data_IF_254221512123
#
_entry.id   IF_254221512123
#
_cell.length_a   1.000
_cell.length_b   1.000
_cell.length_c   1.000
_cell.angle_alpha   90.00
_cell.angle_beta   90.00
_cell.angle_gamma   90.00
#
_symmetry.space_group_name_H-M   'P 1'
#
loop_
_entity.id
_entity.type
_entity.pdbx_description
1 polymer ?
#
# COMPACT_ATOMS: atom_id res chain seq x y z
N UNK A 1 23.61 -16.10 35.84
CA UNK A 1 25.67 -15.88 35.78
C UNK A 1 26.09 -15.08 36.08
N UNK A 2 27.14 -14.41 36.86
CA UNK A 2 27.59 -13.55 36.95
C UNK A 2 28.92 -12.95 36.20
N UNK A 3 29.46 -11.83 36.06
CA UNK A 3 30.08 -10.78 36.32
C UNK A 3 31.16 -10.93 34.91
N UNK A 4 31.81 -10.09 34.58
CA UNK A 4 33.10 -9.15 34.29
C UNK A 4 33.04 -7.96 33.53
N UNK A 5 33.65 -7.08 34.55
CA UNK A 5 34.27 -5.58 33.94
C UNK A 5 36.30 -6.26 34.16
N UNK A 6 36.42 -5.67 33.18
CA UNK A 6 37.89 -5.36 33.54
C UNK A 6 38.49 -4.11 33.79
N UNK A 7 39.22 -3.96 34.86
CA UNK A 7 39.93 -2.89 35.07
C UNK A 7 41.16 -3.02 34.52
N UNK A 8 41.85 -2.00 34.22
CA UNK A 8 43.42 -2.26 34.05
C UNK A 8 44.39 -1.18 35.23
N UNK A 9 45.59 -1.46 35.62
CA UNK A 9 45.98 -1.11 36.55
C UNK A 9 47.37 -0.50 35.90
N UNK A 10 48.02 0.50 36.19
CA UNK A 10 49.40 0.04 35.97
C UNK A 10 50.28 1.42 34.95
N UNK A 11 51.14 2.34 35.36
CA UNK A 11 52.06 2.75 36.30
C UNK A 11 52.02 4.05 36.56
N UNK A 12 52.76 4.36 37.85
CA UNK A 12 53.05 5.66 38.26
C UNK A 12 54.56 6.10 38.20
N UNK A 13 55.22 6.71 37.26
CA UNK A 13 56.82 7.49 37.18
C UNK A 13 56.60 8.53 37.69
N UNK A 14 57.28 8.67 39.03
CA UNK A 14 57.72 9.99 39.08
C UNK A 14 58.98 10.06 38.68
N UNK A 15 58.79 10.94 38.32
CA UNK A 15 59.82 12.37 37.49
C UNK A 15 59.80 13.42 38.70
N UNK A 16 61.41 13.47 38.90
CA UNK A 16 61.46 15.12 39.45
C UNK A 16 61.70 16.02 38.20
N UNK A 17 61.23 16.93 38.57
CA UNK A 17 61.75 18.58 37.31
C UNK A 17 61.64 19.22 38.29
N UNK A 18 63.03 19.99 38.27
CA UNK A 18 63.99 20.98 39.14
C UNK A 18 62.61 22.27 38.64
N UNK A 19 62.51 22.90 39.90
CA UNK A 19 61.67 24.20 39.58
C UNK A 19 62.44 25.24 39.20
N UNK A 20 62.21 25.16 38.25
CA UNK A 20 63.08 26.71 37.73
C UNK A 20 61.85 28.06 37.74
N UNK A 21 61.93 28.88 38.60
CA UNK A 21 61.19 29.96 38.68
C UNK A 21 61.26 30.51 37.44
N UNK A 22 60.23 30.79 36.46
CA UNK A 22 59.91 30.87 35.53
C UNK A 22 58.76 32.27 35.59
N UNK A 23 59.14 33.29 34.24
CA UNK A 23 58.22 34.74 34.83
C UNK A 23 56.79 34.38 34.25
N UNK A 24 55.65 35.37 34.36
CA UNK A 24 54.14 34.79 34.02
C UNK A 24 54.31 34.82 32.84
N UNK A 25 54.35 33.60 32.02
CA UNK A 25 53.77 33.60 31.12
C UNK A 25 52.42 33.45 30.46
N UNK A 26 51.70 34.30 30.75
CA UNK A 26 50.27 34.34 30.00
C UNK A 26 50.01 33.43 28.88
N UNK A 27 49.84 32.94 28.81
CA UNK A 27 49.51 31.78 27.53
C UNK A 27 48.67 32.45 26.80
N UNK A 28 48.93 32.27 25.24
CA UNK A 28 47.81 33.28 24.83
C UNK A 28 46.44 32.48 24.83
N UNK A 29 45.48 33.34 25.37
CA UNK A 29 44.21 32.81 25.32
C UNK A 29 43.85 32.30 23.73
N UNK A 30 43.22 30.93 23.65
CA UNK A 30 42.28 31.04 22.30
C UNK A 30 41.56 31.98 21.73
N UNK A 31 41.47 32.43 20.49
CA UNK A 31 40.95 33.14 19.92
C UNK A 31 39.29 32.79 20.57
N UNK A 32 38.28 33.29 20.82
CA UNK A 32 36.84 33.27 20.97
C UNK A 32 36.41 33.08 19.90
N UNK A 33 35.49 32.64 19.73
CA UNK A 33 34.54 32.46 18.37
C UNK A 33 33.50 33.71 18.92
N UNK A 34 33.29 34.39 17.65
CA UNK A 34 32.73 35.65 17.47
C UNK A 34 31.67 35.33 16.38
N UNK A 35 31.90 34.66 15.78
CA UNK A 35 30.53 34.70 14.62
C UNK A 35 30.66 32.91 13.99
N UNK A 36 29.50 32.93 13.65
CA UNK A 36 29.33 31.48 12.70
C UNK A 36 28.09 31.60 11.69
N UNK A 37 28.20 30.90 10.74
CA UNK A 37 27.76 31.79 9.56
C UNK A 37 27.74 30.18 8.60
N UNK A 38 26.71 29.98 8.22
CA UNK A 38 25.68 28.69 7.73
C UNK A 38 25.92 29.20 6.51
N UNK A 39 25.97 28.26 5.33
CA UNK A 39 25.86 28.73 3.66
C UNK A 39 25.55 27.33 3.17
N UNK A 40 24.26 27.63 2.34
CA UNK A 40 23.63 28.37 2.28
C UNK A 40 22.27 28.87 3.13
N UNK A 41 21.57 30.48 3.35
CA UNK A 41 21.46 30.71 4.68
C UNK A 41 19.62 29.89 4.66
N UNK A 42 19.48 29.40 3.44
CA UNK A 42 18.53 28.86 2.97
C UNK A 42 18.22 27.67 2.14
N UNK A 43 17.83 26.32 2.51
CA UNK A 43 17.71 25.50 1.29
C UNK A 43 16.28 24.46 1.17
N UNK A 44 16.09 24.86 -0.14
CA UNK A 44 14.62 23.28 -0.30
C UNK A 44 15.48 21.82 -0.31
N UNK A 45 14.91 20.94 0.04
CA UNK A 45 15.14 19.28 -0.07
C UNK A 45 13.85 18.75 -0.28
N UNK A 46 13.94 17.88 -0.96
CA UNK A 46 12.85 16.94 -1.10
C UNK A 46 12.07 15.61 0.42
N UNK A 47 11.47 15.22 0.19
CA UNK A 47 10.67 14.34 1.55
C UNK A 47 11.94 13.43 1.24
N UNK A 48 12.80 12.47 2.07
CA UNK A 48 13.19 11.55 2.26
C UNK A 48 14.33 11.67 0.87
N UNK A 49 15.21 12.58 0.94
CA UNK A 49 16.12 13.08 0.39
C UNK A 49 17.40 13.83 1.61
N UNK A 50 19.02 14.44 0.97
CA UNK A 50 19.15 15.34 1.93
C UNK A 50 19.94 16.13 1.43
N UNK A 51 20.70 17.48 1.90
CA UNK A 51 21.16 18.43 1.24
C UNK A 51 21.87 18.69 2.30
N UNK A 52 23.45 19.35 1.94
CA UNK A 52 24.79 19.82 2.59
C UNK A 52 24.62 21.18 3.08
N UNK A 53 24.94 21.20 4.57
CA UNK A 53 25.40 22.91 4.84
C UNK A 53 26.25 22.95 5.15
N UNK A 54 27.29 24.05 4.66
CA UNK A 54 28.32 24.86 5.29
C UNK A 54 28.01 25.93 6.91
N UNK A 55 29.36 25.56 7.37
CA UNK A 55 29.44 26.45 8.51
C UNK A 55 30.65 26.81 8.76
N UNK A 56 30.76 27.80 8.54
CA UNK A 56 32.21 29.17 8.83
C UNK A 56 31.80 29.33 10.19
N UNK A 57 33.30 29.41 11.18
CA UNK A 57 33.52 29.88 12.28
C UNK A 57 34.20 30.69 12.69
N UNK A 58 34.37 32.10 12.89
CA UNK A 58 35.41 32.89 12.78
C UNK A 58 35.47 33.77 14.61
N UNK A 59 36.81 34.34 14.33
CA UNK A 59 36.81 35.22 16.06
C UNK A 59 36.61 36.79 15.82
N UNK A 60 36.76 37.42 15.69
CA UNK A 60 36.08 39.15 16.12
C UNK A 60 37.08 39.45 15.05
N UNK A 61 38.31 39.33 14.52
CA UNK A 61 39.12 39.60 13.41
C UNK A 61 38.69 38.87 12.37
N UNK A 62 37.27 38.21 12.09
CA UNK A 62 37.00 37.43 11.04
C UNK A 62 38.18 36.47 10.50
N UNK A 63 38.76 35.90 11.34
CA UNK A 63 39.55 35.17 11.09
C UNK A 63 39.05 33.63 11.16
N UNK A 64 39.13 32.71 10.52
CA UNK A 64 38.83 31.60 10.71
C UNK A 64 39.27 30.46 11.42
N UNK A 65 38.60 29.27 12.06
CA UNK A 65 38.98 29.08 13.37
C UNK A 65 38.50 27.58 12.90
N UNK A 66 39.36 26.69 12.85
CA UNK A 66 39.69 25.12 12.39
C UNK A 66 39.48 24.45 14.02
N UNK A 67 38.58 23.51 13.59
CA UNK A 67 38.77 22.42 14.48
C UNK A 67 37.66 22.56 15.51
N UNK A 68 36.66 24.01 15.24
CA UNK A 68 36.00 24.22 16.56
C UNK A 68 34.64 23.26 16.78
N UNK A 69 34.53 22.68 17.66
CA UNK A 69 33.29 21.80 17.92
C UNK A 69 31.53 22.44 17.43
N UNK A 70 31.00 22.09 16.25
CA UNK A 70 29.86 23.12 16.03
C UNK A 70 28.69 22.00 16.14
N UNK A 71 27.82 22.32 17.53
CA UNK A 71 26.91 21.29 17.55
C UNK A 71 25.63 22.06 16.47
N UNK A 72 24.53 20.84 16.01
CA UNK A 72 23.56 21.12 15.07
C UNK A 72 22.17 20.51 15.89
N UNK A 73 21.41 21.60 15.33
CA UNK A 73 19.80 21.03 15.88
C UNK A 73 18.44 21.63 14.80
N UNK A 74 17.86 20.66 14.99
CA UNK A 74 16.60 21.09 13.94
C UNK A 74 15.32 21.45 14.94
N UNK A 75 14.79 22.81 14.62
CA UNK A 75 13.62 23.46 15.28
C UNK A 75 12.82 22.28 15.23
N UNK A 76 12.14 21.86 14.83
CA UNK A 76 11.59 20.58 14.07
C UNK A 76 11.58 19.17 13.09
N UNK A 77 12.08 18.44 13.94
CA UNK A 77 12.66 17.24 13.46
C UNK A 77 11.76 16.11 13.01
N UNK A 78 10.48 16.65 13.10
CA UNK A 78 9.40 15.82 12.14
C UNK A 78 9.20 16.56 10.71
N UNK A 79 9.49 17.56 10.25
CA UNK A 79 9.83 18.14 8.71
C UNK A 79 11.38 18.07 8.42
N UNK A 80 12.34 18.10 9.07
CA UNK A 80 13.61 17.76 9.40
C UNK A 80 14.79 17.26 9.78
N UNK A 81 15.72 16.64 9.84
CA UNK A 81 16.78 16.33 10.88
C UNK A 81 17.78 17.20 10.43
N UNK A 82 19.03 17.14 11.01
CA UNK A 82 20.27 17.51 11.07
C UNK A 82 21.30 16.83 11.57
N UNK A 83 22.49 16.37 10.77
CA UNK A 83 23.45 15.73 11.66
C UNK A 83 24.60 16.06 10.90
N UNK A 84 25.90 16.53 11.47
CA UNK A 84 27.33 17.48 10.81
C UNK A 84 26.82 18.40 9.88
N UNK A 85 25.91 19.30 9.62
CA UNK A 85 25.52 20.10 8.59
C UNK A 85 24.61 18.90 7.54
N UNK A 86 24.55 18.25 7.31
CA UNK A 86 24.14 17.09 6.47
C UNK A 86 22.02 17.22 6.77
N UNK A 87 21.31 17.75 6.27
CA UNK A 87 20.42 17.95 6.48
C UNK A 87 19.56 17.31 5.87
N UNK A 88 18.46 16.18 6.21
CA UNK A 88 17.29 15.39 5.87
C UNK A 88 16.23 15.35 5.87
N UNK A 89 14.79 15.67 4.82
CA UNK A 89 13.52 16.04 4.89
C UNK A 89 12.81 14.82 4.93
N UNK A 90 11.72 15.01 6.28
CA UNK A 90 11.42 14.23 7.23
C UNK A 90 9.64 14.22 6.55
N UNK A 91 8.99 15.48 6.28
CA UNK A 91 7.87 15.53 6.08
C UNK A 91 7.85 17.00 5.23
N UNK A 92 7.20 17.26 4.40
CA UNK A 92 6.91 18.54 3.53
C UNK A 92 6.22 19.55 4.57
N UNK A 93 7.32 20.55 4.60
CA UNK A 93 7.19 21.88 5.09
C UNK A 93 7.99 22.81 5.44
N UNK A 94 8.21 23.75 6.65
CA UNK A 94 8.95 24.48 6.84
C UNK A 94 9.96 24.09 7.91
N UNK A 95 10.94 24.30 8.28
CA UNK A 95 11.65 24.54 9.37
C UNK A 95 12.89 25.37 9.27
N UNK A 96 13.98 25.01 10.38
CA UNK A 96 15.20 25.77 10.54
C UNK A 96 15.73 25.02 11.18
N UNK A 97 17.55 24.91 10.76
CA UNK A 97 18.67 24.01 11.30
C UNK A 97 19.08 25.20 12.57
N UNK A 98 19.65 25.19 13.09
CA UNK A 98 20.95 26.05 13.94
C UNK A 98 22.26 25.21 13.96
N UNK A 99 23.08 25.94 14.06
CA UNK A 99 24.49 25.99 13.81
C UNK A 99 24.98 26.60 15.25
N UNK A 100 25.69 25.83 16.08
CA UNK A 100 25.96 26.64 17.55
C UNK A 100 27.65 25.73 17.73
N UNK A 101 28.19 26.83 17.98
CA UNK A 101 29.65 27.02 18.59
C UNK A 101 29.94 27.73 19.40
N UNK A 102 30.46 27.54 20.68
CA UNK A 102 30.72 28.38 22.31
C UNK A 102 29.65 29.04 22.24
N UNK A 103 28.59 29.08 22.24
CA UNK A 103 27.45 30.07 22.45
C UNK A 103 26.99 30.61 21.71
N UNK A 104 28.04 30.86 20.13
CA UNK A 104 27.83 31.85 19.19
C UNK A 104 26.91 30.95 18.35
N UNK A 105 26.10 31.24 17.45
CA UNK A 105 24.86 30.50 16.97
C UNK A 105 24.36 31.09 15.45
N UNK A 106 24.41 30.60 14.42
CA UNK A 106 23.27 31.37 13.54
C UNK A 106 22.71 29.68 12.70
N UNK A 107 21.51 30.43 12.03
CA UNK A 107 20.23 29.72 11.62
C UNK A 107 19.70 29.42 9.75
N UNK A 108 20.02 28.82 9.59
CA UNK A 108 19.43 28.28 7.95
C UNK A 108 18.00 27.77 7.73
N UNK A 109 17.11 28.39 6.76
CA UNK A 109 15.37 27.71 6.61
C UNK A 109 15.81 26.90 5.73
N UNK A 110 15.08 25.80 6.16
CA UNK A 110 15.23 24.31 5.37
C UNK A 110 13.43 24.10 4.86
N UNK A 111 13.23 24.09 3.93
CA UNK A 111 11.49 23.82 2.87
C UNK A 111 11.73 22.73 2.91
N UNK A 112 11.30 21.59 3.15
CA UNK A 112 10.97 20.24 2.89
C UNK A 112 9.62 20.19 1.62
N UNK A 113 10.08 19.87 0.28
CA UNK A 113 9.24 19.94 -0.73
C UNK A 113 8.33 18.54 -0.73
N UNK A 114 7.10 18.36 -0.51
CA UNK A 114 6.41 17.21 -0.54
C UNK A 114 7.08 16.47 -2.23
N UNK A 115 7.23 15.04 -2.36
CA UNK A 115 7.49 14.58 -3.23
C UNK A 115 6.18 14.54 -4.31
N UNK A 116 5.57 15.48 -5.36
CA UNK A 116 4.72 15.15 -6.10
C UNK A 116 4.73 13.71 -6.90
N UNK A 117 3.62 12.99 -6.29
CA UNK A 117 3.98 11.30 -7.36
C UNK A 117 3.63 12.12 -9.04
N UNK A 118 4.98 11.48 -9.68
CA UNK A 118 5.29 11.53 -11.24
C UNK A 118 3.97 11.10 -11.44
N UNK A 119 3.06 11.96 -12.47
CA UNK A 119 2.16 11.23 -13.53
C UNK A 119 2.68 10.32 -14.10
N UNK A 120 2.03 9.22 -14.58
CA UNK A 120 2.56 8.66 -15.44
C UNK A 120 2.62 8.31 -16.56
N UNK A 121 3.13 8.63 -17.94
CA UNK A 121 2.62 9.01 -19.20
C UNK A 121 2.04 7.56 -19.97
N UNK A 122 0.77 7.85 -20.07
CA UNK A 122 0.31 6.95 -20.76
C UNK A 122 0.62 6.02 -22.37
N UNK A 123 0.47 5.17 -22.22
CA UNK A 123 1.22 4.63 -23.65
C UNK A 123 0.03 3.23 -24.39
N UNK A 124 -0.54 3.87 -25.59
CA UNK A 124 -1.36 2.67 -25.82
C UNK A 124 -0.38 1.35 -26.21
N UNK A 125 -1.01 0.22 -25.92
CA UNK A 125 -0.23 -1.06 -26.11
C UNK A 125 -1.50 -1.84 -26.89
N UNK A 126 -2.90 -1.55 -26.93
CA UNK A 126 -3.64 -2.44 -27.71
C UNK A 126 -5.36 -2.09 -27.61
N UNK A 127 -5.97 -2.25 -28.91
CA UNK A 127 -7.33 -1.22 -28.58
C UNK A 127 -8.26 -2.58 -28.98
N UNK A 128 -9.42 -2.28 -29.54
CA UNK A 128 -10.50 -2.81 -29.95
C UNK A 128 -10.86 -3.97 -29.05
N UNK A 129 -10.89 -3.98 -27.91
CA UNK A 129 -11.66 -4.59 -26.80
C UNK A 129 -13.04 -4.12 -27.03
N UNK A 130 -13.92 -4.79 -26.58
CA UNK A 130 -15.61 -4.35 -26.62
C UNK A 130 -15.97 -4.82 -24.88
N UNK A 131 -15.94 -3.18 -24.42
CA UNK A 131 -16.26 -3.16 -22.85
C UNK A 131 -15.35 -4.50 -21.90
N UNK A 132 -14.13 -3.36 -22.35
CA UNK A 132 -13.16 -4.12 -20.96
C UNK A 132 -13.44 -3.90 -19.96
N UNK A 133 -13.62 -5.03 -18.80
CA UNK A 133 -14.01 -5.02 -17.40
C UNK A 133 -12.68 -5.19 -16.46
N UNK A 134 -11.96 -5.78 -16.92
CA UNK A 134 -10.46 -6.18 -16.39
C UNK A 134 -9.02 -6.85 -17.07
N UNK A 135 -8.07 -6.40 -15.77
CA UNK A 135 -6.71 -7.03 -16.71
C UNK A 135 -5.63 -7.25 -15.69
N UNK A 136 -5.07 -8.43 -16.23
CA UNK A 136 -4.10 -9.14 -14.75
C UNK A 136 -3.47 -9.69 -15.96
N UNK A 137 -2.18 -10.90 -14.73
CA UNK A 137 -1.21 -11.07 -15.38
C UNK A 137 -1.08 -12.53 -14.19
N UNK A 138 -1.34 -13.67 -14.97
CA UNK A 138 -0.65 -14.89 -14.15
C UNK A 138 0.72 -14.14 -13.61
N UNK A 139 1.57 -14.91 -12.12
CA UNK A 139 2.43 -14.83 -11.46
C UNK A 139 3.67 -15.35 -12.57
N UNK A 140 4.83 -13.92 -12.88
CA UNK A 140 5.95 -15.09 -13.31
C UNK A 140 5.42 -14.93 -14.94
N UNK A 141 4.36 -14.54 -15.38
CA UNK A 141 4.49 -14.55 -17.04
C UNK A 141 4.33 -13.13 -17.80
N UNK A 142 4.40 -13.23 -19.17
CA UNK A 142 4.67 -12.03 -19.18
C UNK A 142 3.26 -10.93 -20.25
N UNK A 143 2.30 -12.22 -20.21
CA UNK A 143 0.95 -12.33 -20.80
C UNK A 143 0.12 -10.98 -20.23
N UNK A 144 -0.45 -10.44 -20.63
CA UNK A 144 -1.78 -9.79 -19.94
C UNK A 144 -3.05 -10.06 -20.79
N UNK A 145 -4.35 -10.41 -19.47
CA UNK A 145 -5.42 -10.95 -19.40
C UNK A 145 -6.27 -10.31 -19.60
N UNK A 146 -7.41 -9.71 -20.30
CA UNK A 146 -8.07 -9.00 -20.48
C UNK A 146 -9.59 -9.08 -20.78
N UNK A 147 -10.08 -8.92 -19.95
CA UNK A 147 -11.79 -9.66 -20.00
C UNK A 147 -12.75 -8.54 -20.12
N UNK A 148 -13.76 -8.74 -21.42
CA UNK A 148 -14.61 -8.22 -21.84
C UNK A 148 -15.92 -8.64 -21.03
N UNK A 149 -16.66 -7.64 -20.55
CA UNK A 149 -18.06 -8.15 -19.96
C UNK A 149 -18.64 -9.11 -20.54
N UNK A 150 -18.89 -9.42 -22.11
CA UNK A 150 -20.05 -10.40 -22.79
C UNK A 150 -19.19 -11.79 -21.78
N UNK A 151 -17.89 -12.30 -21.90
CA UNK A 151 -17.63 -13.11 -20.81
C UNK A 151 -16.16 -13.67 -21.61
N UNK A 152 -15.66 -12.96 -22.76
CA UNK A 152 -14.39 -13.68 -22.95
C UNK A 152 -13.26 -12.91 -22.88
N UNK A 153 -11.89 -13.87 -22.52
CA UNK A 153 -10.99 -13.46 -21.83
C UNK A 153 -9.93 -13.49 -23.22
N UNK A 154 -9.14 -12.68 -23.20
CA UNK A 154 -8.28 -12.29 -24.31
C UNK A 154 -6.78 -11.83 -23.84
N UNK A 155 -5.50 -12.62 -24.56
CA UNK A 155 -4.39 -12.50 -23.83
C UNK A 155 -3.69 -11.59 -25.24
N UNK A 156 -3.29 -10.36 -24.07
CA UNK A 156 -2.03 -9.44 -24.81
C UNK A 156 -0.41 -10.16 -24.78
N UNK A 157 0.21 -11.14 -25.92
CA UNK A 157 1.74 -11.13 -25.68
C UNK A 157 2.42 -10.45 -26.85
N UNK A 158 3.46 -10.14 -26.11
CA UNK A 158 4.37 -9.00 -26.72
C UNK A 158 4.03 -7.76 -27.56
N UNK A 159 3.06 -7.48 -26.87
CA UNK A 159 2.53 -6.64 -26.91
C UNK A 159 1.28 -6.39 -28.29
N UNK A 160 0.76 -7.67 -28.47
CA UNK A 160 -0.77 -7.65 -29.39
C UNK A 160 -1.28 -8.51 -28.84
N UNK A 161 -2.82 -8.02 -29.10
CA UNK A 161 -4.08 -9.50 -28.99
C UNK A 161 -3.83 -10.99 -29.77
N UNK A 162 -3.69 -12.00 -29.09
CA UNK A 162 -3.85 -13.01 -29.90
C UNK A 162 -5.42 -13.18 -30.99
N UNK A 163 -5.14 -14.29 -31.13
CA UNK A 163 -6.46 -13.96 -32.51
C UNK A 163 -7.52 -15.02 -31.58
N UNK A 164 -7.09 -15.86 -31.12
CA UNK A 164 -8.14 -16.62 -30.10
C UNK A 164 -8.36 -16.47 -28.94
N UNK A 165 -9.66 -16.36 -28.02
CA UNK A 165 -9.40 -15.97 -27.13
C UNK A 165 -9.09 -16.99 -25.88
N UNK A 166 -8.33 -16.94 -24.60
CA UNK A 166 -8.06 -17.39 -23.66
C UNK A 166 -9.59 -18.32 -23.50
N UNK A 167 -10.53 -17.61 -23.15
CA UNK A 167 -11.84 -18.55 -22.94
C UNK A 167 -13.03 -17.86 -23.23
N UNK A 168 -14.10 -18.54 -24.27
CA UNK A 168 -15.37 -17.72 -24.39
C UNK A 168 -16.64 -18.30 -23.44
N UNK A 169 -17.02 -18.00 -22.56
CA UNK A 169 -17.88 -18.01 -21.36
C UNK A 169 -19.53 -16.94 -21.79
N UNK A 170 -19.64 -16.85 -23.38
CA UNK A 170 -20.57 -15.90 -23.50
C UNK A 170 -22.15 -16.93 -23.41
N UNK A 171 -21.74 -17.92 -23.22
CA UNK A 171 -23.23 -18.70 -23.22
C UNK A 171 -23.33 -18.83 -21.36
N UNK A 172 -23.02 -18.29 -20.52
CA UNK A 172 -22.88 -18.45 -19.42
C UNK A 172 -23.30 -17.12 -18.99
N UNK A 173 -22.43 -15.60 -19.39
CA UNK A 173 -22.90 -14.47 -19.16
C UNK A 173 -23.98 -13.75 -20.30
N UNK A 174 -23.87 -13.97 -20.93
CA UNK A 174 -24.88 -12.95 -22.75
C UNK A 174 -23.71 -11.68 -22.75
N UNK A 175 -24.60 -11.14 -23.00
CA UNK A 175 -24.41 -9.60 -22.88
C UNK A 175 -25.63 -9.05 -23.66
N UNK A 176 -26.15 -7.26 -23.10
CA UNK A 176 -24.97 -6.68 -22.39
C UNK A 176 -25.85 -5.82 -21.45
N UNK A 177 -26.80 -6.25 -20.51
CA UNK A 177 -27.46 -5.48 -19.55
C UNK A 177 -27.26 -5.14 -18.33
N UNK A 178 -26.80 -3.70 -17.74
CA UNK A 178 -25.72 -3.31 -16.85
C UNK A 178 -24.99 -3.90 -16.55
N UNK A 179 -24.95 -4.63 -15.19
CA UNK A 179 -23.46 -5.43 -15.10
C UNK A 179 -23.70 -6.92 -14.98
N UNK A 180 -24.36 -7.24 -16.02
CA UNK A 180 -24.51 -9.03 -16.51
C UNK A 180 -23.15 -8.89 -17.12
N UNK A 181 -22.38 -9.94 -16.86
CA UNK A 181 -21.33 -10.18 -17.31
C UNK A 181 -19.91 -10.58 -16.67
N UNK A 182 -19.03 -10.84 -17.30
CA UNK A 182 -17.33 -10.97 -17.07
C UNK A 182 -16.89 -10.18 -15.79
N UNK A 183 -17.12 -9.86 -15.09
CA UNK A 183 -15.94 -8.66 -13.92
C UNK A 183 -14.83 -8.48 -13.53
N UNK A 184 -14.21 -9.46 -13.08
CA UNK A 184 -12.97 -10.13 -12.84
C UNK A 184 -12.37 -11.22 -12.59
N UNK A 185 -11.04 -11.39 -13.07
CA UNK A 185 -10.13 -12.94 -12.66
C UNK A 185 -9.44 -12.90 -12.28
N UNK A 186 -9.08 -13.85 -11.29
CA UNK A 186 -7.63 -13.72 -10.75
C UNK A 186 -6.86 -15.50 -10.90
N UNK A 187 -5.47 -15.27 -11.02
CA UNK A 187 -4.69 -16.77 -11.65
C UNK A 187 -4.55 -16.94 -10.16
N UNK A 188 -4.78 -18.82 -9.75
CA UNK A 188 -4.62 -19.02 -8.77
C UNK A 188 -3.06 -19.09 -8.26
N UNK A 189 -2.28 -19.09 -7.35
CA UNK A 189 -0.83 -18.27 -7.04
C UNK A 189 0.19 -18.81 -7.67
N UNK A 190 -0.08 -20.70 -7.48
CA UNK A 190 0.50 -21.63 -8.15
C UNK A 190 0.00 -22.09 -9.56
N UNK A 191 -0.43 -21.25 -10.52
CA UNK A 191 -0.59 -21.34 -11.69
C UNK A 191 -0.06 -22.01 -12.23
N UNK A 192 1.29 -21.90 -12.51
CA UNK A 192 2.35 -22.37 -13.25
C UNK A 192 1.95 -23.73 -13.24
N UNK A 193 2.06 -23.98 -12.07
CA UNK A 193 1.83 -26.00 -11.75
C UNK A 193 0.65 -26.56 -12.07
N UNK A 194 -0.72 -25.80 -11.09
CA UNK A 194 -1.91 -26.32 -11.36
C UNK A 194 -2.98 -25.68 -12.65
N UNK A 195 -2.56 -24.67 -13.21
CA UNK A 195 -3.32 -23.91 -14.15
C UNK A 195 -5.06 -23.51 -14.12
N UNK A 196 -4.62 -23.34 -12.82
CA UNK A 196 -6.09 -23.02 -12.23
C UNK A 196 -5.99 -21.44 -11.62
N UNK A 197 -7.54 -20.98 -12.48
CA UNK A 197 -7.77 -19.56 -12.07
C UNK A 197 -9.33 -19.46 -12.03
N UNK A 198 -9.58 -18.17 -11.52
CA UNK A 198 -11.17 -17.99 -10.68
C UNK A 198 -11.61 -16.84 -11.83
N UNK A 199 -13.01 -16.54 -11.69
CA UNK A 199 -13.48 -15.54 -12.58
C UNK A 199 -14.77 -15.17 -11.61
N UNK A 200 -14.94 -13.78 -11.58
CA UNK A 200 -16.41 -13.29 -10.89
C UNK A 200 -17.41 -12.69 -11.90
N UNK A 201 -18.44 -13.64 -12.31
CA UNK A 201 -19.20 -12.98 -13.20
C UNK A 201 -21.16 -12.91 -12.66
N UNK A 202 -21.91 -12.20 -13.40
CA UNK A 202 -22.51 -12.71 -13.61
C UNK A 202 -23.11 -12.97 -14.36
N UNK A 203 -24.52 -14.44 -14.18
CA UNK A 203 -24.87 -15.20 -15.29
C UNK A 203 -26.09 -14.29 -16.05
N UNK A 204 -26.87 -15.18 -16.79
CA UNK A 204 -27.77 -14.91 -17.39
C UNK A 204 -29.09 -14.89 -16.80
N UNK A 205 -29.38 -15.22 -15.29
CA UNK A 205 -30.27 -15.39 -14.38
C UNK A 205 -30.23 -13.81 -13.29
N UNK A 206 -28.57 -13.42 -13.74
CA UNK A 206 -28.35 -12.19 -13.08
C UNK A 206 -27.69 -12.68 -11.85
N UNK A 207 -27.23 -13.69 -11.14
CA UNK A 207 -26.84 -14.35 -10.32
C UNK A 207 -25.33 -14.14 -10.34
N UNK A 208 -24.61 -13.71 -9.19
CA UNK A 208 -22.87 -13.19 -8.99
C UNK A 208 -22.65 -14.96 -8.75
N UNK A 209 -21.61 -15.00 -9.54
CA UNK A 209 -21.08 -16.50 -9.77
C UNK A 209 -19.32 -15.89 -9.22
N UNK A 210 -18.70 -16.62 -8.31
CA UNK A 210 -17.15 -17.16 -8.46
C UNK A 210 -17.40 -18.65 -8.79
N UNK A 211 -16.50 -19.15 -9.97
CA UNK A 211 -16.19 -19.93 -10.44
C UNK A 211 -14.13 -20.32 -10.41
N UNK A 212 -14.02 -21.68 -11.07
CA UNK A 212 -13.15 -22.41 -10.85
C UNK A 212 -13.19 -23.04 -12.18
N UNK A 213 -12.12 -22.41 -12.92
CA UNK A 213 -12.01 -23.07 -14.19
C UNK A 213 -10.10 -23.51 -14.62
N UNK A 214 -9.82 -23.95 -15.42
CA UNK A 214 -8.88 -24.69 -15.72
C UNK A 214 -7.98 -24.63 -17.18
N UNK A 215 -6.69 -24.41 -17.30
CA UNK A 215 -6.07 -24.16 -18.68
C UNK A 215 -6.67 -25.43 -19.35
N UNK A 216 -6.00 -25.43 -20.29
CA UNK A 216 -5.79 -26.47 -21.38
C UNK A 216 -3.82 -27.19 -21.07
N UNK A 217 -3.64 -27.95 -21.93
CA UNK A 217 -2.76 -28.20 -22.39
C UNK A 217 -1.80 -27.08 -23.01
N UNK A 218 -2.54 -26.40 -23.92
CA UNK A 218 -2.17 -25.23 -24.01
C UNK A 218 -2.36 -24.25 -23.38
N UNK A 219 -1.00 -23.61 -23.08
CA UNK A 219 -1.28 -21.80 -21.89
C UNK A 219 -2.09 -20.88 -22.44
N UNK A 220 -1.68 -20.69 -24.02
CA UNK A 220 -3.27 -19.59 -24.42
C UNK A 220 -4.74 -20.05 -24.66
N UNK A 221 -4.59 -21.39 -23.78
CA UNK A 221 -6.39 -21.62 -24.04
C UNK A 221 -6.87 -22.74 -23.14
N UNK A 222 -7.75 -22.13 -22.18
CA UNK A 222 -8.41 -22.45 -20.92
C UNK A 222 -9.58 -24.04 -21.81
N UNK A 223 -10.15 -24.17 -20.74
CA UNK A 223 -11.18 -25.40 -20.95
C UNK A 223 -12.91 -24.48 -20.80
N UNK A 224 -13.48 -24.39 -21.31
CA UNK A 224 -15.00 -23.74 -20.82
C UNK A 224 -15.62 -24.86 -20.26
N UNK A 225 -15.51 -26.42 -20.41
CA UNK A 225 -16.43 -27.65 -19.61
C UNK A 225 -15.26 -27.40 -18.30
N UNK A 226 -14.27 -26.92 -18.08
CA UNK A 226 -13.87 -27.11 -16.66
C UNK A 226 -14.21 -26.94 -15.40
N UNK A 227 -15.36 -25.73 -15.74
CA UNK A 227 -16.02 -24.54 -14.98
C UNK A 227 -16.69 -25.44 -13.78
N UNK A 228 -16.51 -24.92 -12.47
CA UNK A 228 -16.87 -25.49 -10.97
C UNK A 228 -17.15 -24.05 -10.43
N UNK A 229 -18.70 -24.13 -10.38
CA UNK A 229 -18.91 -23.21 -9.19
C UNK A 229 -18.76 -23.24 -7.66
N UNK A 230 -18.06 -22.19 -7.40
CA UNK A 230 -17.14 -22.08 -5.53
C UNK A 230 -18.74 -21.80 -5.24
N UNK A 231 -18.76 -20.26 -5.77
CA UNK A 231 -20.07 -19.73 -4.85
C UNK A 231 -21.03 -19.28 -6.00
N UNK A 232 -22.61 -19.01 -5.28
CA UNK A 232 -23.52 -18.75 -6.35
C UNK A 232 -24.37 -17.42 -5.36
N UNK A 233 -24.46 -16.04 -5.52
CA UNK A 233 -25.25 -15.25 -5.01
C UNK A 233 -25.93 -15.29 -5.98
N UNK A 234 -27.24 -15.24 -5.51
CA UNK A 234 -28.96 -14.56 -6.02
C UNK A 234 -28.63 -12.63 -6.12
N UNK A 235 -29.00 -12.54 -6.62
CA UNK A 235 -28.72 -11.03 -7.18
C UNK A 235 -30.42 -10.33 -7.55
N UNK A 236 -31.00 -9.36 -6.12
CA UNK A 236 -32.01 -9.05 -6.45
C UNK A 236 -32.00 -8.19 -7.83
N UNK A 237 -31.06 -7.05 -8.11
CA UNK A 237 -30.35 -6.39 -9.08
C UNK A 237 -29.08 -6.53 -9.46
N UNK A 238 -28.88 -6.06 -10.42
CA UNK A 238 -28.02 -6.46 -11.59
C UNK A 238 -27.12 -4.87 -11.00
N UNK A 239 -27.04 -4.29 -10.02
CA UNK A 239 -26.22 -3.19 -9.78
C UNK A 239 -25.84 -3.34 -8.14
N UNK A 240 -24.55 -2.18 -8.04
CA UNK A 240 -24.06 -2.89 -6.97
C UNK A 240 -23.37 -3.82 -6.91
N UNK A 241 -22.77 -4.77 -7.51
CA UNK A 241 -22.39 -6.44 -7.29
C UNK A 241 -20.87 -6.53 -6.58
N UNK A 242 -20.56 -5.62 -6.75
CA UNK A 242 -18.79 -5.76 -6.46
C UNK A 242 -17.98 -6.16 -7.47
N UNK A 243 -17.45 -7.19 -7.21
CA UNK A 243 -17.03 -8.39 -8.43
C UNK A 243 -15.58 -9.01 -8.47
N UNK A 244 -14.69 -7.44 -7.58
CA UNK A 244 -13.14 -7.85 -8.03
C UNK A 244 -13.13 -9.07 -7.01
N UNK A 245 -12.06 -10.05 -7.36
CA UNK A 245 -11.54 -11.32 -6.73
C UNK A 245 -10.04 -11.24 -6.79
N UNK A 246 -8.97 -11.02 -5.97
CA UNK A 246 -8.07 -11.16 -5.79
C UNK A 246 -6.98 -12.23 -4.56
N UNK A 247 -6.14 -12.82 -4.76
CA UNK A 247 -5.14 -13.66 -3.74
C UNK A 247 -4.54 -12.79 -3.12
N UNK A 248 -4.71 -12.87 -1.78
CA UNK A 248 -3.91 -11.99 -0.63
C UNK A 248 -2.49 -12.40 -0.51
N UNK A 249 -1.65 -11.69 0.22
CA UNK A 249 -0.14 -12.04 0.69
C UNK A 249 -0.46 -13.19 1.77
N UNK A 250 -1.43 -13.64 2.31
CA UNK A 250 -1.96 -14.78 2.76
C UNK A 250 -1.98 -16.35 1.71
N UNK A 251 -2.53 -16.13 0.74
CA UNK A 251 -2.51 -17.24 -0.45
C UNK A 251 -4.37 -17.40 -0.37
N UNK A 252 -4.98 -16.61 0.47
CA UNK A 252 -6.58 -16.76 0.40
C UNK A 252 -7.06 -16.04 -0.92
N UNK A 253 -8.11 -16.29 -1.53
CA UNK A 253 -8.72 -16.03 -2.16
C UNK A 253 -9.77 -14.79 -1.96
N UNK A 254 -9.72 -13.43 -2.18
CA UNK A 254 -10.82 -12.63 -1.51
C UNK A 254 -11.68 -12.03 -2.26
N UNK A 255 -13.00 -11.92 -2.19
CA UNK A 255 -14.10 -11.39 -2.76
C UNK A 255 -14.97 -10.56 -2.76
N UNK A 256 -15.11 -9.75 -3.17
CA UNK A 256 -15.52 -8.67 -3.04
C UNK A 256 -17.70 -8.71 -3.58
N UNK A 257 -18.13 -7.99 -2.23
CA UNK A 257 -19.75 -7.81 -2.78
C UNK A 257 -20.05 -6.66 -2.56
N UNK A 258 -20.97 -6.25 -3.69
CA UNK A 258 -21.63 -5.01 -3.16
C UNK A 258 -22.91 -4.95 -2.11
N UNK A 259 -23.69 -4.15 -1.88
CA UNK A 259 -24.89 -4.02 -1.26
C UNK A 259 -26.27 -4.88 -1.71
N UNK A 260 -26.31 -5.43 -3.29
CA UNK A 260 -27.46 -5.70 -4.30
C UNK A 260 -28.34 -5.10 -4.28
N UNK A 261 -28.13 -3.78 -4.48
CA UNK A 261 -29.46 -2.79 -4.49
C UNK A 261 -29.02 -1.89 -5.71
N UNK A 262 -30.32 -1.05 -5.97
CA UNK A 262 -30.19 -0.32 -6.90
C UNK A 262 -29.68 1.33 -6.61
N UNK A 263 -28.88 1.91 -7.38
CA UNK A 263 -29.06 3.66 -7.27
C UNK A 263 -30.31 4.26 -7.31
N UNK A 264 -30.39 4.43 -6.20
CA UNK A 264 -31.67 5.16 -5.21
C UNK A 264 -32.13 4.41 -3.85
N UNK A 265 -31.87 2.95 -3.86
CA UNK A 265 -32.27 2.35 -2.47
C UNK A 265 -31.41 2.06 -1.72
N UNK A 266 -30.72 3.03 -1.18
CA UNK A 266 -29.09 2.55 -0.59
C UNK A 266 -29.67 2.10 0.97
N UNK A 267 -30.67 2.72 1.66
CA UNK A 267 -30.43 2.19 3.06
C UNK A 267 -31.76 1.68 3.25
N UNK A 268 -32.09 0.62 2.35
CA UNK A 268 -32.91 -1.11 2.74
C UNK A 268 -32.75 -2.03 1.56
N UNK A 269 -32.03 -3.47 1.47
CA UNK A 269 -32.49 -3.71 3.50
C UNK A 269 -31.57 -3.71 4.00
N UNK A 270 -30.57 -2.91 4.11
CA UNK A 270 -29.54 -2.50 5.10
C UNK A 270 -28.69 -3.95 4.91
N UNK A 271 -27.64 -4.34 3.94
CA UNK A 271 -26.98 -5.16 3.84
C UNK A 271 -26.20 -5.21 4.46
N UNK A 272 -25.20 -3.99 4.50
CA UNK A 272 -24.25 -3.32 5.16
C UNK A 272 -24.37 -3.90 6.62
N UNK A 273 -24.95 -3.77 7.20
CA UNK A 273 -24.76 -4.55 8.28
C UNK A 273 -25.24 -5.58 8.78
N UNK A 274 -25.62 -6.47 7.74
CA UNK A 274 -26.20 -7.68 7.86
C UNK A 274 -25.02 -8.90 7.95
N UNK A 275 -24.58 -9.50 8.33
CA UNK A 275 -23.52 -10.95 8.57
C UNK A 275 -24.33 -11.91 8.07
N UNK A 276 -25.54 -12.01 8.18
CA UNK A 276 -26.29 -13.69 7.48
C UNK A 276 -26.35 -13.79 6.14
N UNK A 277 -25.56 -12.66 5.26
CA UNK A 277 -25.49 -12.71 3.79
C UNK A 277 -24.23 -12.46 3.30
N UNK A 278 -24.10 -12.39 2.24
CA UNK A 278 -22.79 -12.12 1.19
C UNK A 278 -22.87 -10.36 0.86
N UNK A 279 -23.73 -10.02 1.18
CA UNK A 279 -23.98 -8.48 0.02
C UNK A 279 -23.24 -7.75 1.38
N UNK A 280 -22.57 -6.62 0.94
CA UNK A 280 -21.44 -5.24 1.61
C UNK A 280 -20.59 -6.22 2.02
N UNK A 281 -19.88 -7.29 1.76
CA UNK A 281 -18.92 -7.50 2.01
C UNK A 281 -18.04 -8.25 1.42
N UNK A 282 -16.56 -8.30 2.00
CA UNK A 282 -15.13 -8.59 1.31
C UNK A 282 -15.17 -10.18 2.24
N UNK A 283 -15.11 -11.30 1.07
CA UNK A 283 -14.97 -12.74 1.97
C UNK A 283 -13.66 -13.07 1.70
N UNK A 284 -13.30 -14.08 2.38
CA UNK A 284 -11.54 -14.54 2.57
C UNK A 284 -11.75 -16.10 2.51
N UNK A 285 -11.73 -16.79 1.35
CA UNK A 285 -12.28 -18.48 1.01
C UNK A 285 -10.70 -19.18 1.13
N UNK A 286 -10.51 -20.14 1.49
CA UNK A 286 -9.51 -20.70 0.98
C UNK A 286 -9.88 -22.24 -0.19
N UNK A 287 -9.53 -21.46 -1.24
CA UNK A 287 -9.39 -23.09 -2.05
C UNK A 287 -9.14 -23.55 -2.82
N UNK A 288 -8.26 -23.95 -1.66
CA UNK A 288 -6.94 -25.53 -1.91
C UNK A 288 -7.12 -26.31 -1.11
N UNK A 289 -8.58 -26.14 0.04
CA UNK A 289 -8.99 -26.97 0.79
C UNK A 289 -10.56 -27.00 1.02
N UNK A 290 -11.18 -27.79 1.23
CA UNK A 290 -12.62 -28.47 1.03
C UNK A 290 -13.25 -28.67 -0.04
N UNK A 291 -14.68 -28.71 -0.32
CA UNK A 291 -15.28 -28.76 -1.65
C UNK A 291 -16.46 -28.14 -1.36
N UNK A 292 -17.17 -27.23 -1.96
CA UNK A 292 -16.08 -26.45 -3.31
C UNK A 292 -14.87 -25.72 -2.43
N UNK A 293 -14.71 -25.10 -1.48
CA UNK A 293 -13.49 -24.16 -0.49
C UNK A 293 -13.71 -24.78 0.73
N UNK A 294 -12.51 -24.15 1.23
CA UNK A 294 -12.40 -24.10 2.82
C UNK A 294 -12.95 -22.69 3.19
N UNK A 295 -12.72 -22.78 5.09
CA UNK A 295 -12.94 -21.44 5.61
C UNK A 295 -11.47 -21.65 6.02
N UNK A 296 -10.73 -20.38 6.21
CA UNK A 296 -9.36 -19.78 6.53
C UNK A 296 -10.15 -20.09 8.15
N UNK A 297 -9.43 -20.95 9.44
CA UNK A 297 -9.92 -20.69 10.78
C UNK A 297 -9.21 -19.65 11.20
N UNK A 298 -8.62 -18.59 11.18
CA UNK A 298 -8.99 -17.38 11.83
C UNK A 298 -9.51 -16.16 10.90
N UNK A 299 -10.67 -16.67 10.11
CA UNK A 299 -11.25 -15.54 9.36
C UNK A 299 -12.31 -15.66 11.06
N UNK A 300 -12.36 -14.11 11.13
CA UNK A 300 -13.44 -13.06 12.05
C UNK A 300 -14.09 -13.63 12.66
N UNK A 301 -15.24 -13.84 11.84
CA UNK A 301 -16.62 -14.58 12.04
C UNK A 301 -17.18 -16.65 12.06
N UNK A 302 -15.49 -17.02 12.20
CA UNK A 302 -15.94 -18.37 12.16
C UNK A 302 -16.38 -18.95 13.59
N UNK A 303 -17.63 -19.73 13.41
CA UNK A 303 -17.92 -20.03 14.48
C UNK A 303 -19.25 -19.45 15.50
N UNK A 304 -19.54 -18.23 15.10
CA UNK A 304 -21.13 -17.42 15.58
C UNK A 304 -21.74 -17.73 14.17
N UNK A 305 -23.23 -18.75 15.49
CA UNK A 305 -24.16 -18.80 14.64
C UNK A 305 -24.87 -17.59 13.53
N UNK A 306 -24.48 -16.39 13.75
CA UNK A 306 -25.36 -15.14 13.37
C UNK A 306 -24.75 -14.83 12.27
N UNK A 307 -23.69 -15.29 11.84
CA UNK A 307 -22.88 -14.68 10.90
C UNK A 307 -22.50 -16.06 9.71
N UNK A 308 -22.35 -15.43 8.61
CA UNK A 308 -21.59 -16.43 7.76
C UNK A 308 -19.95 -16.56 8.13
N UNK A 309 -19.12 -17.89 7.68
CA UNK A 309 -17.71 -17.94 8.11
C UNK A 309 -16.70 -17.13 7.20
N UNK A 310 -17.28 -17.33 6.34
CA UNK A 310 -16.78 -16.46 4.55
C UNK A 310 -16.28 -15.14 5.06
N UNK A 311 -17.14 -14.64 5.91
CA UNK A 311 -16.39 -12.94 6.03
C UNK A 311 -15.60 -12.44 6.31
N UNK A 312 -15.26 -11.58 5.97
CA UNK A 312 -13.56 -10.79 6.37
C UNK A 312 -13.78 -9.71 6.92
N UNK A 313 -14.16 -8.49 5.89
CA UNK A 313 -14.96 -7.41 6.60
C UNK A 313 -16.48 -7.12 5.91
N UNK A 314 -17.04 -6.40 6.84
CA UNK A 314 -18.16 -5.66 5.75
C UNK A 314 -18.77 -4.48 6.26
N UNK A 315 -19.79 -3.87 5.91
CA UNK A 315 -19.90 -2.35 5.76
C UNK A 315 -19.67 -1.65 4.77
N UNK A 316 -19.15 -2.22 3.64
CA UNK A 316 -18.78 -2.08 2.20
C UNK A 316 -20.45 -1.39 1.37
N UNK A 317 -20.24 -0.41 0.76
CA UNK A 317 -21.37 -0.26 -0.86
C UNK A 317 -21.30 -1.12 -1.69
N UNK A 318 -20.39 -0.58 -2.44
CA UNK A 318 -20.01 -1.20 -3.66
C UNK A 318 -18.38 -1.18 -4.07
N UNK A 319 -17.58 -2.27 -3.26
CA UNK A 319 -16.22 -2.17 -3.25
C UNK A 319 -15.90 -3.20 -4.97
N UNK A 320 -15.51 -1.52 -5.61
CA UNK A 320 -15.21 -2.35 -7.00
C UNK A 320 -14.42 -2.65 -7.10
N UNK A 321 -13.23 -1.72 -6.87
CA UNK A 321 -11.24 -2.62 -7.24
C UNK A 321 -10.96 -2.31 -5.66
N UNK A 322 -10.44 -3.39 -5.55
CA UNK A 322 -9.17 -3.20 -4.64
C UNK A 322 -7.90 -3.94 -4.73
N UNK A 323 -7.19 -3.36 -3.74
CA UNK A 323 -5.85 -4.60 -3.99
C UNK A 323 -4.90 -4.23 -2.63
N UNK A 324 -3.89 -5.49 -2.84
CA UNK A 324 -2.87 -5.22 -1.49
C UNK A 324 -1.82 -4.93 -2.04
N UNK A 325 -1.07 -3.82 -1.24
CA UNK A 325 0.33 -3.11 -1.39
C UNK A 325 1.34 -4.23 -1.33
N UNK A 326 2.21 -4.59 -2.39
CA UNK A 326 3.14 -4.93 -2.34
C UNK A 326 4.19 -5.36 -1.71
N UNK A 327 4.60 -4.40 -0.82
CA UNK A 327 5.58 -4.06 0.04
C UNK A 327 5.07 -4.24 1.36
N UNK A 328 3.86 -3.52 2.11
CA UNK A 328 3.44 -3.42 3.38
C UNK A 328 2.27 -4.81 3.34
N UNK A 329 1.79 -4.79 2.32
CA UNK A 329 0.18 -6.06 2.88
C UNK A 329 -0.60 -5.43 2.77
N UNK A 330 -0.80 -4.37 3.00
CA UNK A 330 -2.14 -3.66 3.59
C UNK A 330 -2.93 -3.72 2.53
N UNK A 331 -4.88 -4.17 2.72
CA UNK A 331 -5.74 -3.80 1.65
C UNK A 331 -6.49 -2.36 1.42
N UNK A 332 -5.58 -1.98 0.31
CA UNK A 332 -6.53 -0.97 0.14
C UNK A 332 -8.18 -1.23 -0.68
N UNK A 333 -9.57 -0.71 -0.27
CA UNK A 333 -10.89 -1.03 -1.12
C UNK A 333 -11.08 0.20 -1.57
N UNK A 334 -11.68 0.69 -3.12
CA UNK A 334 -11.88 1.72 -3.70
C UNK A 334 -13.47 1.28 -3.64
N UNK A 335 -14.33 2.16 -2.47
CA UNK A 335 -15.87 1.88 -2.22
C UNK A 335 -16.48 3.12 -2.68
N UNK A 336 -17.58 2.08 -3.87
CA UNK A 336 -18.55 3.76 -4.45
C UNK A 336 -19.70 3.95 -3.34
N UNK A 337 -19.50 5.30 -2.80
CA UNK A 337 -20.66 5.71 -2.07
C UNK A 337 -21.70 6.08 -2.86
N UNK A 338 -23.22 6.29 -1.59
CA UNK A 338 -24.36 6.48 -2.59
C UNK A 338 -24.66 8.22 -2.91
N UNK A 339 -24.07 9.26 -2.24
CA UNK A 339 -24.71 9.91 -2.23
C UNK A 339 -23.71 11.27 -2.43
N UNK A 340 -22.54 11.18 -0.86
CA UNK A 340 -21.67 12.37 -0.86
C UNK A 340 -20.16 11.81 -1.15
N UNK A 341 -19.79 10.29 -0.65
CA UNK A 341 -18.33 9.90 -1.01
C UNK A 341 -18.29 8.87 -1.41
N UNK A 342 -17.07 8.88 -2.40
CA UNK A 342 -16.50 8.06 -2.81
C UNK A 342 -15.31 7.32 -1.74
N UNK A 343 -15.26 6.29 -1.62
CA UNK A 343 -14.06 5.86 -0.37
C UNK A 343 -13.02 5.35 -0.57
N UNK A 344 -12.32 5.90 -0.20
CA UNK A 344 -10.46 4.39 -0.46
C UNK A 344 -10.07 4.04 1.43
N UNK A 345 -10.97 3.04 1.58
CA UNK A 345 -10.97 2.24 2.81
C UNK A 345 -9.35 1.43 2.94
N UNK A 346 -8.78 1.36 3.94
CA UNK A 346 -7.39 1.06 4.49
C UNK A 346 -7.97 0.29 5.63
N UNK A 347 -7.06 -0.98 5.30
CA UNK A 347 -6.77 -2.33 6.29
C UNK A 347 -5.36 -2.45 6.47
N UNK A 348 -4.67 -2.34 7.59
CA UNK A 348 -3.67 -2.80 7.66
C UNK A 348 -3.67 -4.04 7.51
N UNK A 349 -2.05 -4.22 7.46
CA UNK A 349 -1.63 -6.12 7.02
C UNK A 349 -1.73 -6.79 8.80
N UNK A 350 -1.76 -6.36 9.05
CA UNK A 350 -1.73 -6.56 9.87
C UNK A 350 -2.92 -7.15 11.26
N UNK A 351 -4.38 -6.33 10.72
CA UNK A 351 -5.50 -7.19 10.98
C UNK A 351 -5.62 -8.76 11.20
N UNK A 352 -6.43 -8.63 12.12
CA UNK A 352 -7.73 -9.87 11.86
C UNK A 352 -9.08 -9.98 11.73
N UNK A 353 -8.81 -9.40 10.68
CA UNK A 353 -10.56 -8.89 10.18
C UNK A 353 -11.35 -9.02 11.16
N UNK A 354 -12.90 -8.15 10.72
CA UNK A 354 -14.04 -7.89 11.08
C UNK A 354 -13.93 -6.64 10.84
N UNK A 355 -13.49 -5.48 10.58
CA UNK A 355 -13.81 -4.20 10.33
C UNK A 355 -15.05 -4.12 10.19
N UNK A 356 -15.37 -2.85 10.24
CA UNK A 356 -16.82 -2.44 9.70
C UNK A 356 -16.80 -0.99 9.07
N UNK A 357 -16.87 -0.99 7.53
CA UNK A 357 -16.97 0.17 6.77
C UNK A 357 -18.05 1.24 6.95
N UNK A 358 -19.19 0.62 7.88
CA UNK A 358 -19.77 2.01 8.45
C UNK A 358 -21.31 1.95 7.28
N UNK A 359 -21.01 1.31 6.08
CA UNK A 359 -22.25 0.98 5.16
C UNK A 359 -23.63 0.22 6.13
N UNK A 360 -24.71 0.38 6.12
CA UNK A 360 -25.81 1.71 5.23
C UNK A 360 -25.83 2.19 6.52
N UNK A 361 -25.21 2.42 7.46
CA UNK A 361 -25.28 3.77 8.51
C UNK A 361 -24.68 4.87 8.17
N UNK A 362 -23.28 4.81 7.89
CA UNK A 362 -22.63 6.16 7.54
C UNK A 362 -21.87 5.71 5.88
N UNK A 363 -21.39 6.71 5.47
CA UNK A 363 -20.72 7.10 3.87
C UNK A 363 -20.04 8.31 4.72
N UNK A 364 -18.42 7.46 4.58
CA UNK A 364 -17.15 8.49 4.47
C UNK A 364 -17.20 8.64 6.05
N UNK A 365 -17.25 9.95 6.18
CA UNK A 365 -16.62 10.78 7.56
C UNK A 365 -18.22 11.37 8.55
N UNK A 366 -19.29 11.00 7.73
CA UNK A 366 -20.65 11.57 8.15
C UNK A 366 -21.24 10.51 9.69
#
# INVERSE_FOLDING_TARGET
MARALFVSIAWVVLATVAMACDENTTEPQPAAVATVEITPSAVSVDEGDTVRLSVRVADREDTELTGRAVAWASLDPATATVVDGLVTGIAAGQTSVTATSEGVSDTASVTVLAVEPSVPSLELVEEGFTLPTFLTSPPGDGRLFVTELAGQIHIIDGGSRLPTPFIDLTSVTGCCERSKGLLAMAFHPDYASNGLFYVFLNDLNGDSRLAEYQVTSDPDVADPGSGRDLLIVPQQEVAHVGGQIAFGPDGYLYVAFGDGTSAGEADEPRNGQNLENFYSTMLRLDVDSGSPYGVPSDNPFLGDASTLPEIWAYGLRNPWRFSFDRVTGDLYIGDVGAKAWEEIDVQDASSAGGENYGWSEAEGTD
#
